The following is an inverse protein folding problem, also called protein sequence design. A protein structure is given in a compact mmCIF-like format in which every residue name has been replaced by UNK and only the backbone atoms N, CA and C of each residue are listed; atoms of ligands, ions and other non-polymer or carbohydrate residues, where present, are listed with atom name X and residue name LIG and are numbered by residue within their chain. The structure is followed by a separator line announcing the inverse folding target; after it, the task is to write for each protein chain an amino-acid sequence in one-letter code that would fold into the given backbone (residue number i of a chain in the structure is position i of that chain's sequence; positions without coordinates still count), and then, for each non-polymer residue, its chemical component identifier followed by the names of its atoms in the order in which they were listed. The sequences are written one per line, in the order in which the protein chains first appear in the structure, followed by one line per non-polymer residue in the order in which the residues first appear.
data_IF_415300398552
#
_entry.id   IF_415300398552
#
_cell.length_a   1.000
_cell.length_b   1.000
_cell.length_c   1.000
_cell.angle_alpha   90.00
_cell.angle_beta   90.00
_cell.angle_gamma   90.00
#
_symmetry.space_group_name_H-M   'P 1'
#
loop_
_entity.id
_entity.type
_entity.pdbx_description
1 polymer ?
#
# COMPACT_ATOMS: atom_id res chain seq x y z
N UNK A 1 0.32 -22.88 11.04
CA UNK A 1 0.15 -23.06 9.63
C UNK A 1 1.10 -21.85 8.50
N UNK A 2 2.12 -21.70 8.04
CA UNK A 2 2.66 -21.33 7.21
C UNK A 2 2.30 -20.71 6.12
N UNK A 3 1.39 -19.70 5.62
CA UNK A 3 1.12 -19.25 4.04
C UNK A 3 2.30 -19.71 2.97
N UNK A 4 2.08 -20.32 2.48
CA UNK A 4 2.94 -20.94 1.04
C UNK A 4 2.58 -19.52 0.68
N UNK A 5 4.31 -18.92 0.32
CA UNK A 5 5.06 -17.68 -0.67
C UNK A 5 4.11 -17.73 -1.76
N UNK A 6 3.71 -18.40 -2.65
CA UNK A 6 2.55 -18.40 -3.72
C UNK A 6 1.35 -17.68 -3.27
N UNK A 7 0.39 -18.14 -1.85
CA UNK A 7 -0.64 -18.11 -1.50
C UNK A 7 -0.10 -16.50 -1.09
N UNK A 8 0.32 -15.94 -0.33
CA UNK A 8 0.99 -14.57 -0.25
C UNK A 8 1.13 -13.94 -1.53
N UNK A 9 1.50 -14.11 -2.26
CA UNK A 9 1.59 -13.63 -3.94
C UNK A 9 0.41 -13.47 -4.39
N UNK A 10 -0.59 -14.56 -3.97
CA UNK A 10 -1.64 -14.65 -5.28
C UNK A 10 -2.75 -13.63 -4.11
N UNK A 11 -2.71 -13.29 -2.69
CA UNK A 11 -3.86 -12.78 -1.72
C UNK A 11 -3.20 -11.01 -2.78
N UNK A 12 -1.79 -10.92 -2.43
CA UNK A 12 -1.15 -9.44 -2.47
C UNK A 12 -2.07 -8.95 -4.30
N UNK A 13 -1.64 -9.82 -4.95
CA UNK A 13 -1.88 -9.73 -6.38
C UNK A 13 -3.42 -9.69 -7.06
N UNK A 14 -4.42 -10.22 -5.66
CA UNK A 14 -5.99 -9.98 -5.83
C UNK A 14 -6.42 -9.28 -5.43
N UNK A 15 -5.70 -8.64 -4.02
CA UNK A 15 -6.10 -7.11 -3.56
C UNK A 15 -5.13 -6.02 -4.72
N UNK A 16 -4.76 -6.12 -5.59
CA UNK A 16 -3.89 -5.23 -6.82
C UNK A 16 -4.93 -5.03 -7.94
N UNK A 17 -5.73 -6.27 -7.59
CA UNK A 17 -6.73 -6.22 -9.58
C UNK A 17 -8.12 -5.99 -8.77
N UNK A 18 -8.25 -6.29 -7.27
CA UNK A 18 -9.51 -5.46 -6.62
C UNK A 18 -9.13 -3.94 -6.57
N UNK A 19 -8.45 -3.45 -5.91
CA UNK A 19 -8.02 -2.54 -5.59
C UNK A 19 -7.93 -1.46 -7.13
N UNK A 20 -7.35 -1.87 -8.05
CA UNK A 20 -7.53 -1.27 -10.07
C UNK A 20 -8.63 -1.23 -10.50
N UNK A 21 -9.26 -2.38 -9.80
CA UNK A 21 -11.03 -2.35 -10.16
C UNK A 21 -11.84 -1.16 -9.87
N UNK A 22 -11.68 -0.93 -8.11
CA UNK A 22 -12.52 -0.05 -7.64
C UNK A 22 -11.73 1.84 -8.16
N UNK A 23 -10.60 1.38 -8.72
CA UNK A 23 -10.32 2.69 -9.08
C UNK A 23 -10.33 3.20 -10.88
N UNK A 24 -10.64 2.17 -11.51
CA UNK A 24 -11.13 2.45 -12.42
C UNK A 24 -12.62 2.80 -12.69
N UNK A 25 -13.26 1.87 -11.59
CA UNK A 25 -14.45 2.67 -11.24
C UNK A 25 -15.02 4.14 -10.69
N UNK A 26 -14.43 4.58 -9.87
CA UNK A 26 -14.09 5.94 -8.94
C UNK A 26 -13.61 6.85 -10.01
N UNK A 27 -12.90 6.38 -10.59
CA UNK A 27 -12.04 7.71 -11.62
C UNK A 27 -12.70 7.85 -12.80
N UNK A 28 -13.47 7.06 -13.34
CA UNK A 28 -13.48 6.74 -14.60
C UNK A 28 -12.35 6.39 -15.80
N UNK A 29 -11.04 5.77 -15.08
CA UNK A 29 -10.11 5.68 -15.79
C UNK A 29 -8.82 6.30 -15.77
N UNK A 30 -9.62 7.92 -14.96
CA UNK A 30 -8.64 8.68 -15.67
C UNK A 30 -7.65 9.14 -14.24
N UNK A 31 -6.44 9.42 -14.49
CA UNK A 31 -5.45 9.75 -13.50
C UNK A 31 -4.56 10.92 -13.01
N UNK A 32 -4.65 11.25 -11.87
CA UNK A 32 -3.70 11.74 -11.63
C UNK A 32 -4.58 13.60 -11.15
N UNK A 33 -6.17 13.67 -11.67
CA UNK A 33 -6.90 14.68 -12.15
C UNK A 33 -7.00 15.59 -10.34
N UNK A 34 -6.49 14.85 -9.09
CA UNK A 34 -7.60 15.13 -8.12
C UNK A 34 -6.26 14.17 -6.75
N UNK A 35 -6.14 14.98 -5.59
CA UNK A 35 -5.42 14.08 -4.55
C UNK A 35 -5.65 12.90 -4.18
N UNK A 36 -7.53 12.93 -4.37
CA UNK A 36 -8.05 11.64 -3.86
C UNK A 36 -7.97 10.65 -5.07
N UNK A 37 -7.36 10.51 -6.58
CA UNK A 37 -6.87 9.51 -7.40
C UNK A 37 -5.45 9.55 -7.49
N UNK A 38 -4.72 10.60 -6.82
CA UNK A 38 -3.34 9.79 -6.94
C UNK A 38 -2.82 8.83 -5.83
N UNK A 39 -3.30 9.03 -4.51
CA UNK A 39 -3.77 8.37 -3.61
C UNK A 39 -4.74 6.75 -4.27
N UNK A 40 -5.52 7.30 -4.43
CA UNK A 40 -6.02 5.82 -5.08
C UNK A 40 -5.25 4.37 -5.48
N UNK A 41 -4.76 5.28 -6.93
CA UNK A 41 -3.98 4.90 -7.60
C UNK A 41 -2.16 4.40 -7.03
N UNK A 42 -2.12 5.17 -6.49
CA UNK A 42 -0.82 4.85 -5.37
C UNK A 42 -1.13 3.57 -4.41
N UNK A 43 -2.21 3.76 -4.14
CA UNK A 43 -2.72 2.38 -3.17
C UNK A 43 -2.32 1.20 -4.19
N UNK A 44 -2.47 0.71 -5.76
CA UNK A 44 -3.18 0.02 -6.36
C UNK A 44 -1.91 -0.41 -6.87
N UNK A 45 -1.03 0.24 -6.83
CA UNK A 45 0.75 0.52 -6.81
C UNK A 45 1.58 -0.04 -5.84
N UNK A 46 0.94 0.26 -4.70
CA UNK A 46 1.75 -0.60 -3.24
C UNK A 46 1.32 -1.63 -3.27
N UNK A 47 0.04 -2.01 -3.71
CA UNK A 47 -0.63 -3.24 -3.52
C UNK A 47 0.26 -4.20 -4.43
N UNK A 48 1.03 -4.33 -5.67
CA UNK A 48 1.61 -4.48 -6.64
C UNK A 48 3.31 -4.44 -6.20
N UNK A 49 3.47 -3.53 -5.92
CA UNK A 49 4.79 -3.62 -5.34
C UNK A 49 5.08 -4.67 -4.15
N UNK A 50 3.92 -4.70 -3.12
CA UNK A 50 3.93 -5.45 -2.28
C UNK A 50 3.88 -7.48 -2.95
N UNK A 51 3.39 -7.57 -3.54
CA UNK A 51 3.26 -8.69 -4.28
C UNK A 51 4.28 -8.81 -5.30
N UNK A 52 4.69 -8.41 -6.14
CA UNK A 52 6.57 -8.02 -6.58
C UNK A 52 7.59 -8.52 -5.52
N UNK A 53 7.61 -7.80 -4.03
CA UNK A 53 8.67 -8.10 -2.93
C UNK A 53 8.30 -9.39 -2.38
N UNK A 54 6.72 -9.83 -2.14
CA UNK A 54 6.62 -11.42 -1.95
C UNK A 54 7.55 -12.45 -2.92
N UNK A 55 7.64 -12.07 -4.08
CA UNK A 55 8.28 -12.51 -4.79
C UNK A 55 10.19 -13.00 -4.78
N UNK A 56 10.23 -11.66 -4.71
CA UNK A 56 11.67 -11.47 -4.84
C UNK A 56 12.79 -11.21 -3.40
N UNK A 57 11.81 -12.10 -2.84
CA UNK A 57 12.18 -11.83 -0.48
C UNK A 57 13.50 -10.87 -0.85
N UNK A 58 13.64 -9.79 -1.54
CA UNK A 58 14.27 -8.72 -1.21
C UNK A 58 13.81 -7.67 -1.76
N UNK A 59 14.63 -6.61 -0.81
CA UNK A 59 13.49 -5.13 -0.74
C UNK A 59 12.72 -4.89 0.10
N UNK A 60 12.67 -6.15 1.44
CA UNK A 60 11.37 -6.03 2.45
C UNK A 60 11.09 -4.49 2.65
N UNK A 61 12.37 -3.68 2.89
CA UNK A 61 11.98 -2.29 3.28
C UNK A 61 11.00 -1.51 2.17
N UNK A 62 11.19 -2.24 1.14
CA UNK A 62 10.14 -1.37 -0.27
C UNK A 62 8.81 -1.83 0.33
N UNK A 63 8.55 -2.95 0.83
CA UNK A 63 7.19 -3.35 0.89
C UNK A 63 6.67 -2.32 2.10
N UNK A 64 7.39 -2.39 3.29
CA UNK A 64 6.89 -1.54 4.08
C UNK A 64 6.83 0.16 3.79
N UNK A 65 7.50 0.44 3.09
CA UNK A 65 7.12 1.96 2.50
C UNK A 65 5.82 2.67 1.42
N UNK A 66 5.65 1.08 0.82
CA UNK A 66 4.29 0.84 0.04
C UNK A 66 3.24 0.63 0.99
N UNK A 67 3.56 0.03 2.21
CA UNK A 67 2.21 -0.43 3.26
C UNK A 67 1.95 1.19 4.11
N UNK A 68 2.86 2.00 4.02
CA UNK A 68 2.64 2.96 5.07
C UNK A 68 2.60 4.41 3.68
N UNK A 69 2.46 4.15 2.68
CA UNK A 69 1.69 5.16 1.73
C UNK A 69 0.25 4.88 1.62
N UNK A 70 0.14 3.64 1.62
CA UNK A 70 -1.80 3.04 1.49
C UNK A 70 -2.43 2.96 3.26
N UNK A 71 -1.61 3.69 4.02
CA UNK A 71 -1.93 3.70 5.70
C UNK A 71 -2.14 5.19 5.54
N UNK A 72 -1.48 6.32 5.01
CA UNK A 72 -1.41 7.54 4.80
C UNK A 72 -2.45 7.55 3.57
N UNK A 73 -3.21 6.66 2.88
CA UNK A 73 -3.96 7.71 1.92
C UNK A 73 -5.75 7.01 2.40
N UNK A 74 -5.39 6.10 3.65
CA UNK A 74 -6.64 5.81 4.39
C UNK A 74 -6.54 6.60 5.60
N UNK A 75 -5.76 7.11 6.27
CA UNK A 75 -5.86 7.80 7.78
C UNK A 75 -5.60 9.06 7.43
N UNK A 76 -5.00 9.91 6.50
CA UNK A 76 -4.66 10.95 6.56
C UNK A 76 -4.54 11.94 5.19
N UNK A 77 -5.79 11.36 4.67
CA UNK A 77 -6.38 12.32 3.28
C UNK A 77 -7.66 13.02 3.65
N UNK A 78 -7.50 14.11 3.57
CA UNK A 78 -9.27 14.90 3.24
C UNK A 78 -10.17 14.59 2.90
N UNK A 79 -10.86 14.49 3.54
CA UNK A 79 -12.81 14.09 2.50
C UNK A 79 -12.84 12.52 2.84
N UNK A 80 -12.64 11.58 3.50
CA UNK A 80 -12.78 10.86 3.86
C UNK A 80 -12.00 9.41 4.23
N UNK A 81 -11.61 8.64 5.60
CA UNK A 81 -11.22 7.82 5.95
C UNK A 81 -11.55 6.19 5.07
N UNK A 82 -10.96 6.48 3.62
CA UNK A 82 -11.47 5.04 2.94
C UNK A 82 -10.74 3.77 3.71
N UNK A 83 -11.46 3.35 4.81
CA UNK A 83 -11.50 2.09 5.95
C UNK A 83 -10.61 0.91 4.70
N UNK A 84 -11.09 0.76 3.20
CA UNK A 84 -10.86 -0.15 2.23
C UNK A 84 -9.23 -0.42 2.85
N UNK A 85 -8.69 1.25 2.40
CA UNK A 85 -6.88 1.33 2.53
C UNK A 85 -5.72 0.80 3.95
N UNK A 86 -6.98 1.06 4.65
CA UNK A 86 -6.43 0.75 6.01
C UNK A 86 -6.23 -0.99 6.38
N UNK A 87 -7.93 -1.56 6.18
CA UNK A 87 -8.06 -2.86 5.66
C UNK A 87 -7.11 -3.37 4.48
N UNK A 88 -6.78 -3.04 3.72
CA UNK A 88 -5.42 -3.28 2.77
C UNK A 88 -4.24 -2.95 3.82
N UNK A 89 -3.77 -2.10 3.87
CA UNK A 89 -2.27 -1.80 4.71
C UNK A 89 -2.69 -3.28 5.53
N UNK A 90 -3.77 -3.26 6.57
CA UNK A 90 -3.71 -4.66 7.79
C UNK A 90 -3.25 -6.08 7.03
N UNK A 91 -4.31 -5.99 5.94
CA UNK A 91 -4.31 -7.41 5.45
C UNK A 91 -2.40 -7.82 4.59
N UNK A 92 -1.83 -6.72 4.44
CA UNK A 92 -0.78 -6.78 3.46
C UNK A 92 -0.12 -7.04 4.59
N UNK A 93 -0.04 -6.61 5.78
CA UNK A 93 1.46 -6.47 7.06
C UNK A 93 1.77 -7.71 6.94
N UNK A 94 0.80 -9.27 7.54
CA UNK A 94 1.23 -10.34 7.60
C UNK A 94 1.91 -11.28 6.10
N UNK A 95 1.73 -10.64 5.01
CA UNK A 95 1.93 -11.07 4.05
C UNK A 95 3.21 -11.06 3.37
N UNK A 96 3.72 -9.61 3.60
CA UNK A 96 5.67 -9.09 3.15
C UNK A 96 6.31 -9.39 4.11
N UNK A 97 7.37 -10.24 3.68
CA UNK A 97 8.64 -9.66 4.49
C UNK A 97 8.89 -8.97 5.34
N UNK A 98 9.59 -9.07 6.74
CA UNK A 98 9.65 -8.52 7.89
C UNK A 98 11.36 -7.85 7.51
N UNK A 99 11.65 -6.95 7.58
CA UNK A 99 13.19 -6.58 7.27
C UNK A 99 13.77 -6.71 8.66
N UNK A 100 14.58 -7.33 8.77
CA UNK A 100 15.72 -7.99 9.57
C UNK A 100 14.96 -8.72 10.70
N UNK A 101 13.64 -9.41 10.19
CA UNK A 101 13.11 -10.22 11.15
C UNK A 101 12.23 -9.46 12.20
N UNK A 102 11.88 -7.82 12.25
CA UNK A 102 11.42 -7.11 13.28
C UNK A 102 10.59 -6.83 12.72
N UNK A 103 9.42 -6.67 13.52
CA UNK A 103 8.07 -5.72 12.77
C UNK A 103 8.23 -4.60 13.51
N UNK A 104 8.47 -4.15 14.63
CA UNK A 104 9.02 -2.61 14.89
C UNK A 104 9.63 -2.17 13.66
N UNK A 105 10.56 -2.55 13.14
CA UNK A 105 11.47 -1.61 12.65
C UNK A 105 10.60 -1.64 11.55
N UNK A 106 9.51 -2.55 10.34
CA UNK A 106 8.87 -2.47 9.42
C UNK A 106 7.61 -1.48 10.18
N UNK A 107 6.96 -1.34 10.61
CA UNK A 107 6.56 -0.32 11.64
C UNK A 107 6.94 1.56 11.39
N UNK A 108 7.65 1.10 11.86
CA UNK A 108 8.60 2.14 11.79
C UNK A 108 8.38 3.01 10.39
N UNK A 109 9.38 2.25 9.62
CA UNK A 109 9.23 2.60 8.31
C UNK A 109 7.85 2.78 7.50
N UNK A 110 6.60 2.31 7.46
CA UNK A 110 5.45 2.73 7.03
C UNK A 110 5.04 4.00 7.96
N UNK A 111 5.44 4.20 9.69
CA UNK A 111 4.91 5.40 10.04
C UNK A 111 5.72 6.88 9.20
N UNK A 112 7.42 6.28 8.97
CA UNK A 112 8.02 7.17 8.63
C UNK A 112 7.73 7.30 6.98
N UNK A 113 7.07 6.50 6.50
CA UNK A 113 6.68 7.04 4.83
C UNK A 113 5.40 7.63 4.88
N UNK A 114 4.41 6.88 5.68
CA UNK A 114 2.91 7.40 6.06
C UNK A 114 3.28 9.46 6.25
N UNK A 115 4.16 9.68 7.05
CA UNK A 115 4.77 11.15 7.41
C UNK A 115 4.76 11.50 6.49
N UNK A 116 6.23 11.07 5.65
CA UNK A 116 6.60 11.54 4.38
C UNK A 116 5.86 11.71 3.19
N UNK A 117 4.97 10.77 2.94
CA UNK A 117 4.07 11.29 1.94
C UNK A 117 2.86 12.47 2.19
N UNK A 118 2.22 12.15 3.19
CA UNK A 118 1.60 13.16 3.62
C UNK A 118 2.76 14.79 3.60
N UNK A 119 3.83 14.75 3.23
CA UNK A 119 4.57 16.20 3.65
C UNK A 119 5.35 16.35 2.13
N UNK A 120 5.23 15.22 1.50
CA UNK A 120 5.67 15.59 -0.21
C UNK A 120 4.20 16.23 -0.99
N UNK A 121 3.25 15.10 -0.36
CA UNK A 121 2.08 15.79 -0.98
C UNK A 121 1.49 17.12 -0.87
N UNK A 122 2.01 17.56 0.26
CA UNK A 122 1.31 19.23 0.14
C UNK A 122 2.32 19.47 0.09
N UNK A 123 3.36 19.41 -0.77
CA UNK A 123 4.22 20.39 -1.94
C UNK A 123 3.59 20.15 -3.38
N UNK A 124 3.25 18.90 -3.83
CA UNK A 124 2.78 18.56 -4.78
C UNK A 124 1.62 19.87 -5.48
N UNK A 125 1.96 20.11 -6.99
CA UNK A 125 0.87 21.56 -6.87
C UNK A 125 -0.15 21.18 -7.52
#
# INVERSE_FOLDING_TARGET
MRLSKLARFFCAGFDTVAMGGIAVTETGGQFARNLGEYVLWGSVLAAAVCAVVIIFDSLAPLAWVAIGYALFGGLLTPRSPHFGFILLALALIPMVPRPRDSLTLGLGIAAAAAVASRVLLTFAP
#
